data_IF_662083613351
#
_entry.id   IF_662083613351
#
_cell.length_a   1.000
_cell.length_b   1.000
_cell.length_c   1.000
_cell.angle_alpha   90.00
_cell.angle_beta   90.00
_cell.angle_gamma   90.00
#
_symmetry.space_group_name_H-M   'P 1'
#
loop_
_entity.id
_entity.type
_entity.pdbx_description
1 polymer ?
#
# COMPACT_ATOMS: atom_id res chain seq x y z
N UNK A 1 18.68 14.87 15.62
CA UNK A 1 17.84 13.81 15.36
C UNK A 1 17.77 13.55 14.05
N UNK A 2 18.16 12.14 13.60
CA UNK A 2 18.48 12.07 11.76
C UNK A 2 17.15 11.84 11.67
N UNK A 3 17.27 12.62 9.97
CA UNK A 3 16.08 12.59 9.43
C UNK A 3 15.41 11.14 8.76
N UNK A 4 14.17 11.05 9.62
CA UNK A 4 13.09 9.35 9.19
C UNK A 4 13.53 8.98 7.47
N UNK A 5 13.95 7.95 7.18
CA UNK A 5 13.94 7.59 5.62
C UNK A 5 12.24 6.51 5.47
N UNK A 6 11.61 6.66 4.72
CA UNK A 6 10.71 6.09 4.46
C UNK A 6 11.15 5.43 2.91
N UNK A 7 10.88 3.83 2.53
CA UNK A 7 10.70 3.29 1.44
C UNK A 7 8.90 3.17 1.11
N UNK A 8 8.79 3.88 -0.05
CA UNK A 8 7.69 3.41 -0.25
C UNK A 8 7.08 2.89 -1.96
N UNK A 9 6.79 1.84 -2.19
CA UNK A 9 6.15 1.15 -3.38
C UNK A 9 5.36 2.05 -4.19
N UNK A 10 5.34 1.87 -5.30
CA UNK A 10 4.35 1.71 -6.62
C UNK A 10 4.21 3.95 -5.92
N UNK A 11 5.43 4.38 -5.85
CA UNK A 11 4.97 6.28 -5.25
C UNK A 11 5.03 7.20 -6.43
N UNK A 12 5.15 6.90 -7.48
CA UNK A 12 5.13 7.81 -8.85
C UNK A 12 3.52 8.46 -9.19
N UNK A 13 2.67 7.52 -8.58
CA UNK A 13 1.36 8.16 -9.07
C UNK A 13 0.33 7.45 -8.37
N UNK A 14 -0.79 8.09 -8.22
CA UNK A 14 -2.33 8.14 -7.52
C UNK A 14 -2.10 8.01 -6.30
N UNK A 15 -2.34 6.99 -5.25
CA UNK A 15 -2.62 6.87 -3.55
C UNK A 15 -1.01 6.91 -3.50
N UNK A 16 0.09 5.78 -3.95
CA UNK A 16 1.50 5.82 -3.63
C UNK A 16 2.29 7.64 -3.51
N UNK A 17 1.58 8.34 -5.07
CA UNK A 17 1.98 9.75 -4.68
C UNK A 17 1.76 10.50 -4.30
N UNK A 18 0.68 10.35 -3.49
CA UNK A 18 -0.04 11.34 -1.98
C UNK A 18 0.58 10.96 -0.98
N UNK A 19 0.90 9.73 -0.76
CA UNK A 19 2.00 8.94 0.46
C UNK A 19 3.16 9.50 0.36
N UNK A 20 3.89 9.71 -0.94
CA UNK A 20 5.37 10.07 -1.11
C UNK A 20 5.27 11.66 -0.25
N UNK A 21 4.23 12.45 -0.94
CA UNK A 21 3.92 13.82 -0.63
C UNK A 21 4.08 14.40 0.95
N UNK A 22 3.02 13.34 1.21
CA UNK A 22 2.65 13.78 2.28
C UNK A 22 3.75 13.02 3.87
N UNK A 23 4.58 12.35 3.63
CA UNK A 23 5.34 12.02 3.80
C UNK A 23 6.89 12.90 3.94
N UNK A 24 7.28 13.60 2.65
CA UNK A 24 8.31 14.58 2.58
C UNK A 24 7.33 15.87 3.62
N UNK A 25 6.44 16.81 3.37
CA UNK A 25 5.48 17.09 4.13
C UNK A 25 5.96 17.04 5.25
N UNK A 26 5.79 15.73 6.06
CA UNK A 26 5.87 15.21 7.74
C UNK A 26 7.61 15.02 7.88
N UNK A 27 7.82 15.46 6.70
CA UNK A 27 9.60 15.89 6.94
C UNK A 27 10.84 14.67 6.93
N UNK A 28 9.97 13.42 5.82
CA UNK A 28 10.84 11.91 5.98
C UNK A 28 11.67 11.99 4.16
N UNK A 29 12.82 11.57 4.40
CA UNK A 29 13.38 11.44 3.12
C UNK A 29 12.39 10.08 2.35
N UNK A 30 12.07 9.97 1.08
CA UNK A 30 11.10 8.92 0.63
C UNK A 30 11.93 8.31 -0.43
N UNK A 31 12.29 6.81 -0.32
CA UNK A 31 12.83 6.56 -1.63
C UNK A 31 11.43 5.81 -2.13
N UNK A 32 11.25 5.86 -3.60
CA UNK A 32 10.16 5.35 -4.03
C UNK A 32 10.75 4.39 -5.23
N UNK A 33 10.39 2.95 -4.82
CA UNK A 33 10.28 2.15 -5.80
C UNK A 33 9.38 1.86 -6.58
N UNK A 34 9.44 2.20 -7.81
CA UNK A 34 8.08 2.29 -9.07
C UNK A 34 9.20 1.34 -10.17
N UNK A 35 7.99 1.12 -10.86
CA UNK A 35 8.49 1.09 -12.89
C UNK A 35 8.91 1.96 -14.03
N UNK A 36 8.10 3.33 -13.56
CA UNK A 36 8.54 4.46 -13.73
C UNK A 36 8.70 5.72 -12.91
N UNK A 37 9.68 6.96 -13.42
CA UNK A 37 9.17 8.10 -12.45
C UNK A 37 8.20 8.36 -12.36
N UNK A 38 8.25 9.38 -11.37
CA UNK A 38 6.79 10.35 -11.22
C UNK A 38 7.01 11.41 -12.34
N UNK A 39 6.04 12.12 -12.70
CA UNK A 39 5.65 13.27 -13.77
C UNK A 39 6.49 14.81 -13.03
N UNK A 40 6.80 14.61 -11.57
CA UNK A 40 7.54 15.65 -11.58
C UNK A 40 8.04 15.17 -9.79
N UNK A 41 9.66 14.95 -9.30
CA UNK A 41 9.59 14.72 -8.49
C UNK A 41 9.71 15.86 -7.32
N UNK A 42 9.74 15.31 -6.09
CA UNK A 42 9.75 15.75 -4.70
C UNK A 42 10.88 15.99 -4.02
N UNK A 43 10.71 17.44 -4.16
CA UNK A 43 12.30 17.84 -3.15
C UNK A 43 12.44 16.88 -1.60
N UNK A 44 13.61 15.64 -1.97
CA UNK A 44 13.69 14.61 -0.95
C UNK A 44 12.80 13.42 -0.58
N UNK A 45 12.43 13.64 -2.42
CA UNK A 45 12.73 12.02 -2.71
C UNK A 45 13.47 11.63 -3.98
N UNK A 46 13.73 9.99 -3.73
CA UNK A 46 14.97 9.38 -4.74
C UNK A 46 14.20 8.43 -5.12
N UNK A 47 13.83 8.41 -6.30
CA UNK A 47 13.11 7.56 -7.17
C UNK A 47 14.03 6.14 -7.91
N UNK A 48 13.88 5.12 -7.53
CA UNK A 48 14.49 3.69 -8.29
C UNK A 48 13.92 2.94 -8.79
N UNK A 49 14.09 2.83 -10.20
CA UNK A 49 13.62 1.70 -11.47
C UNK A 49 13.78 0.40 -10.62
N UNK A 50 12.04 -0.23 -10.90
CA UNK A 50 12.66 -1.58 -10.03
C UNK A 50 10.74 -2.36 -10.53
N UNK A 51 11.23 -3.12 -11.11
CA UNK A 51 9.98 -4.35 -11.69
C UNK A 51 9.65 -5.09 -10.33
N UNK A 52 8.62 -4.87 -9.17
CA UNK A 52 8.41 -5.39 -8.21
C UNK A 52 7.79 -6.49 -8.32
N UNK A 53 7.40 -7.30 -9.58
CA UNK A 53 6.72 -8.51 -10.04
C UNK A 53 8.04 -9.74 -10.26
N UNK A 54 8.98 -9.09 -10.37
CA UNK A 54 10.23 -10.08 -10.16
C UNK A 54 10.82 -9.91 -9.23
N UNK A 55 11.09 -10.98 -8.31
CA UNK A 55 11.72 -11.46 -7.11
C UNK A 55 13.17 -11.20 -7.16
N UNK A 56 13.84 -11.39 -8.14
CA UNK A 56 15.26 -11.22 -8.10
C UNK A 56 15.50 -9.66 -7.90
N UNK A 57 14.81 -8.55 -8.83
CA UNK A 57 15.24 -7.44 -8.58
C UNK A 57 14.35 -6.65 -7.78
N UNK A 58 13.64 -7.43 -6.92
CA UNK A 58 12.50 -6.97 -5.79
C UNK A 58 13.81 -6.71 -4.46
N UNK A 59 14.47 -8.23 -4.66
CA UNK A 59 15.58 -8.76 -3.34
C UNK A 59 16.78 -8.01 -3.82
N UNK A 60 17.14 -7.79 -4.68
CA UNK A 60 18.84 -6.96 -4.97
C UNK A 60 18.37 -5.82 -4.74
N UNK A 61 17.34 -4.59 -4.87
CA UNK A 61 17.03 -3.22 -5.06
C UNK A 61 16.80 -3.22 -3.74
N UNK A 62 15.90 -4.10 -2.56
CA UNK A 62 15.70 -4.09 -1.28
C UNK A 62 17.01 -4.05 -0.45
N UNK A 63 18.29 -5.07 -1.04
CA UNK A 63 19.42 -5.48 -0.12
C UNK A 63 19.92 -4.23 -0.39
N UNK A 64 20.78 -3.40 -1.50
CA UNK A 64 20.90 -2.47 -1.77
C UNK A 64 21.05 -1.14 -0.63
N UNK A 65 19.29 -0.99 -0.95
CA UNK A 65 18.84 -0.06 -0.13
C UNK A 65 19.03 0.20 1.34
N UNK A 66 19.14 -1.54 1.91
CA UNK A 66 19.41 -1.90 3.19
C UNK A 66 20.95 -1.72 3.68
N UNK A 67 21.43 -1.88 2.57
CA UNK A 67 23.35 -1.85 2.83
C UNK A 67 24.12 -0.06 2.56
N UNK A 68 22.90 0.58 2.18
CA UNK A 68 23.31 2.18 2.08
C UNK A 68 23.11 2.84 2.98
N UNK A 69 21.33 2.51 3.91
CA UNK A 69 21.45 3.60 4.62
C UNK A 69 19.64 2.82 5.45
N UNK A 70 19.82 2.67 7.25
CA UNK A 70 18.60 2.12 7.64
C UNK A 70 17.58 2.81 7.40
N UNK A 71 16.45 1.87 6.63
CA UNK A 71 14.88 2.23 6.46
C UNK A 71 14.33 1.20 7.42
N UNK A 72 13.68 2.59 8.51
CA UNK A 72 12.46 2.14 9.57
C UNK A 72 11.23 2.21 9.07
N UNK A 73 10.82 2.75 7.83
CA UNK A 73 9.85 2.93 7.24
C UNK A 73 9.67 2.32 6.06
N UNK A 74 8.26 1.61 6.04
CA UNK A 74 7.49 0.42 4.64
C UNK A 74 6.66 1.01 4.23
N UNK A 75 5.87 1.55 3.43
CA UNK A 75 5.00 0.86 2.55
C UNK A 75 4.87 0.52 1.26
N UNK A 76 4.29 -0.81 1.41
CA UNK A 76 3.76 -1.41 0.42
C UNK A 76 2.60 -1.04 -0.05
N UNK A 77 2.54 0.01 -1.11
CA UNK A 77 1.66 0.95 -1.70
C UNK A 77 1.80 0.09 -3.03
N UNK A 78 2.38 -0.13 -4.34
CA UNK A 78 2.49 -1.31 -5.51
C UNK A 78 1.30 -2.60 -5.11
N UNK A 79 0.86 -2.17 -6.54
CA UNK A 79 -0.16 -3.27 -6.49
C UNK A 79 -0.70 -3.10 -8.15
N UNK A 80 -0.93 -4.69 -8.30
CA UNK A 80 -1.61 -4.12 -9.73
C UNK A 80 -3.13 -5.15 -9.20
N UNK A 81 -4.61 -4.50 -10.06
CA UNK A 81 -5.43 -5.12 -10.23
C UNK A 81 -5.54 -5.78 -11.31
N UNK A 82 -6.40 -7.43 -11.58
CA UNK A 82 -6.93 -7.95 -12.47
C UNK A 82 -7.83 -8.35 -12.98
N UNK A 83 -8.45 -7.93 -13.58
CA UNK A 83 -10.19 -8.21 -13.75
C UNK A 83 -10.51 -9.08 -14.54
N UNK A 84 -11.43 -10.27 -14.04
CA UNK A 84 -11.71 -11.45 -14.39
C UNK A 84 -12.13 -12.39 -13.54
N UNK A 85 -13.57 -12.72 -14.42
CA UNK A 85 -14.52 -13.81 -13.66
C UNK A 85 -13.94 -15.09 -12.85
N UNK A 86 -14.43 -15.60 -12.20
CA UNK A 86 -13.68 -16.93 -11.58
C UNK A 86 -13.63 -17.85 -13.22
N UNK A 87 -14.36 -18.12 -13.90
CA UNK A 87 -14.47 -18.69 -15.12
C UNK A 87 -13.26 -18.73 -16.26
N UNK A 88 -12.69 -17.10 -15.81
CA UNK A 88 -12.07 -16.24 -17.12
C UNK A 88 -10.27 -16.24 -16.32
N UNK A 89 -10.12 -16.20 -14.98
CA UNK A 89 -9.00 -16.01 -14.04
C UNK A 89 -7.95 -17.19 -14.89
N UNK A 90 -6.72 -16.78 -14.87
CA UNK A 90 -5.70 -17.57 -15.75
C UNK A 90 -4.82 -17.86 -14.22
N UNK A 91 -4.14 -18.95 -14.45
CA UNK A 91 -2.94 -19.21 -13.36
C UNK A 91 -2.30 -18.35 -13.45
N UNK A 92 -1.71 -17.36 -14.52
CA UNK A 92 -0.45 -16.85 -14.98
C UNK A 92 -1.24 -15.26 -14.20
N UNK A 93 -2.48 -15.03 -14.50
CA UNK A 93 -2.51 -13.38 -14.05
C UNK A 93 -2.58 -14.00 -12.38
N UNK A 94 -3.04 -14.77 -11.75
CA UNK A 94 -2.97 -15.05 -10.27
C UNK A 94 -1.84 -14.93 -10.00
N UNK A 95 -0.57 -15.65 -10.40
CA UNK A 95 0.67 -15.81 -10.15
C UNK A 95 1.05 -14.47 -9.99
N UNK A 96 1.41 -13.87 -10.81
CA UNK A 96 1.46 -12.31 -11.22
C UNK A 96 1.09 -11.36 -10.30
N UNK A 97 0.13 -11.71 -10.11
CA UNK A 97 -0.82 -10.83 -9.09
C UNK A 97 -0.02 -10.92 -7.51
N UNK A 98 -0.12 -12.40 -7.43
CA UNK A 98 0.91 -12.49 -6.03
C UNK A 98 2.23 -12.45 -5.74
N UNK A 99 2.69 -12.41 -7.32
CA UNK A 99 4.10 -11.85 -7.23
C UNK A 99 4.24 -10.61 -6.63
N UNK A 100 3.39 -9.82 -7.47
CA UNK A 100 3.48 -8.20 -7.44
C UNK A 100 2.99 -7.22 -5.35
N UNK A 101 1.54 -8.13 -5.46
CA UNK A 101 0.70 -7.64 -4.44
C UNK A 101 1.33 -8.55 -3.12
N UNK A 102 1.65 -9.67 -3.08
CA UNK A 102 1.79 -10.59 -1.66
C UNK A 102 3.64 -10.65 -1.94
N UNK A 103 4.48 -11.15 -2.52
CA UNK A 103 5.84 -11.91 -2.63
C UNK A 103 6.36 -10.69 -2.55
N UNK A 104 6.09 -9.66 -3.03
CA UNK A 104 6.95 -8.32 -3.00
C UNK A 104 7.34 -7.57 -1.76
N UNK A 105 6.41 -7.47 -0.98
CA UNK A 105 6.05 -6.78 0.58
C UNK A 105 6.73 -8.10 1.20
N UNK A 106 6.85 -9.63 1.04
CA UNK A 106 7.59 -10.01 1.95
C UNK A 106 8.84 -9.99 1.66
N UNK A 107 9.43 -9.78 0.39
CA UNK A 107 10.99 -9.76 0.08
C UNK A 107 11.77 -8.36 0.31
N UNK A 108 10.70 -7.35 0.65
CA UNK A 108 10.86 -5.81 1.23
C UNK A 108 11.17 -6.09 2.27
N UNK A 109 10.54 -6.26 3.50
CA UNK A 109 10.35 -6.49 5.04
C UNK A 109 11.36 -7.24 5.14
N UNK A 110 11.80 -8.75 4.46
CA UNK A 110 12.85 -9.05 4.73
C UNK A 110 14.01 -8.93 5.10
N UNK A 111 14.21 -7.76 3.61
CA UNK A 111 15.60 -7.05 3.51
C UNK A 111 16.10 -5.72 4.53
N UNK A 112 14.82 -5.13 5.13
CA UNK A 112 15.02 -4.38 6.18
C UNK A 112 14.98 -4.43 7.50
N UNK A 113 14.04 -5.78 7.93
CA UNK A 113 13.93 -5.93 9.09
C UNK A 113 15.61 -5.78 9.94
N UNK A 114 16.56 -6.67 9.38
CA UNK A 114 17.64 -6.37 10.50
C UNK A 114 18.00 -5.09 11.33
N UNK A 115 17.87 -4.33 10.15
CA UNK A 115 17.68 -2.44 10.60
C UNK A 115 16.45 -1.67 11.50
N UNK A 116 15.80 -2.57 11.00
CA UNK A 116 14.36 -2.41 12.03
C UNK A 116 14.68 -2.40 13.76
N UNK A 117 15.15 -4.20 13.83
CA UNK A 117 15.38 -4.72 14.86
C UNK A 117 16.60 -4.38 15.85
N UNK A 118 17.66 -3.91 14.74
CA UNK A 118 18.86 -2.97 15.38
C UNK A 118 18.41 -2.09 16.37
N UNK A 119 17.13 -1.37 15.65
CA UNK A 119 16.78 -0.09 15.94
C UNK A 119 15.39 -0.10 16.83
N UNK A 120 15.50 -1.40 17.79
CA UNK A 120 14.08 -1.56 18.34
C UNK A 120 12.69 -0.57 17.74
N UNK A 121 13.02 -0.14 16.90
CA UNK A 121 11.67 0.31 15.93
C UNK A 121 11.12 -0.01 14.96
N UNK A 122 10.33 -0.15 14.07
CA UNK A 122 10.08 0.06 12.85
C UNK A 122 8.30 -0.03 12.72
N UNK A 123 8.11 0.61 11.55
CA UNK A 123 6.74 1.10 11.02
C UNK A 123 6.43 0.37 9.62
N UNK A 124 5.35 -0.79 9.54
CA UNK A 124 5.08 -1.16 8.25
C UNK A 124 3.85 -0.97 7.84
N UNK A 125 2.91 -0.55 7.11
CA UNK A 125 2.13 -0.01 6.37
C UNK A 125 1.60 -0.93 5.15
N UNK A 126 0.68 -1.83 4.72
CA UNK A 126 0.32 -2.71 3.93
C UNK A 126 -0.87 -1.73 3.33
N UNK A 127 -1.03 -1.64 2.04
CA UNK A 127 -2.28 -0.56 1.33
C UNK A 127 -2.53 -1.62 0.88
N UNK A 128 -3.60 -2.42 1.61
CA UNK A 128 -4.92 -3.19 1.23
C UNK A 128 -5.82 -2.85 0.08
N UNK A 129 -7.17 -3.48 0.73
CA UNK A 129 -8.30 -3.00 -0.40
C UNK A 129 -9.68 -3.52 0.45
N UNK A 130 -10.53 -2.87 0.10
CA UNK A 130 -12.47 -3.31 0.42
C UNK A 130 -12.39 -4.38 0.00
N UNK A 131 -11.68 -4.66 -1.70
CA UNK A 131 -12.13 -5.97 -2.64
C UNK A 131 -11.69 -7.37 -1.56
N UNK A 132 -10.69 -7.38 -0.72
CA UNK A 132 -10.67 -8.55 0.39
C UNK A 132 -12.09 -9.16 1.30
N UNK A 133 -13.11 -8.15 1.15
CA UNK A 133 -14.49 -8.85 1.57
C UNK A 133 -14.91 -9.01 0.41
N UNK A 134 -15.10 -9.33 -0.68
CA UNK A 134 -15.20 -9.82 -1.98
C UNK A 134 -15.80 -8.52 -3.07
N UNK A 135 -15.75 -8.88 -4.42
CA UNK A 135 -15.87 -7.89 -5.24
C UNK A 135 -16.03 -9.60 -6.39
N UNK A 136 -16.76 -8.70 -7.60
CA UNK A 136 -17.14 -9.46 -8.38
C UNK A 136 -15.84 -9.10 -9.42
N UNK A 137 -15.39 -10.55 -10.10
CA UNK A 137 -14.08 -10.12 -11.19
C UNK A 137 -13.19 -9.77 -11.05
N UNK A 138 -12.83 -9.71 -8.92
CA UNK A 138 -11.74 -9.81 -8.86
C UNK A 138 -10.88 -11.28 -8.06
N UNK A 139 -11.24 -11.88 -8.45
CA UNK A 139 -10.53 -13.53 -7.59
C UNK A 139 -8.86 -13.21 -7.28
N UNK A 140 -8.12 -13.51 -8.34
CA UNK A 140 -6.67 -13.03 -7.98
C UNK A 140 -6.19 -11.56 -6.98
N UNK A 141 -6.90 -10.44 -7.37
CA UNK A 141 -6.92 -9.42 -6.70
C UNK A 141 -7.64 -9.85 -5.26
N UNK A 142 -8.92 -9.72 -4.65
CA UNK A 142 -9.21 -10.00 -3.57
C UNK A 142 -8.45 -11.23 -2.91
N UNK A 143 -7.78 -12.44 -3.38
CA UNK A 143 -7.05 -13.12 -2.52
C UNK A 143 -6.19 -12.34 -2.35
N UNK A 144 -5.81 -11.69 -3.31
CA UNK A 144 -4.04 -11.40 -2.92
C UNK A 144 -4.27 -9.63 -1.56
N UNK A 145 -5.27 -9.54 -1.78
CA UNK A 145 -4.81 -8.12 -0.28
C UNK A 145 -5.66 -8.88 0.88
N UNK A 146 -6.46 -10.24 0.51
CA UNK A 146 -6.87 -10.78 1.99
C UNK A 146 -5.66 -11.50 2.52
N UNK A 147 -5.10 -12.12 1.25
CA UNK A 147 -3.72 -12.52 1.94
C UNK A 147 -2.72 -11.75 2.68
N UNK A 148 -2.32 -10.44 1.78
CA UNK A 148 -1.48 -9.28 2.46
C UNK A 148 -1.96 -8.91 3.56
N UNK A 149 -3.56 -8.74 3.97
CA UNK A 149 -4.45 -8.81 5.00
C UNK A 149 -3.82 -9.48 6.29
N UNK A 150 -4.49 -10.68 6.40
CA UNK A 150 -3.49 -12.04 6.80
C UNK A 150 -1.94 -11.98 7.56
N UNK A 151 -1.18 -11.72 6.55
CA UNK A 151 0.37 -11.50 6.85
C UNK A 151 0.68 -10.47 7.81
N UNK A 152 -0.12 -9.40 7.54
CA UNK A 152 0.23 -7.97 8.24
C UNK A 152 -0.26 -8.45 10.16
N UNK A 153 -1.14 -9.25 9.81
CA UNK A 153 -1.43 -9.80 11.52
C UNK A 153 -0.17 -10.91 11.84
N UNK A 154 -0.34 -11.93 11.24
CA UNK A 154 1.05 -12.64 11.41
C UNK A 154 2.61 -12.25 12.18
N UNK A 155 2.88 -11.03 10.94
CA UNK A 155 4.15 -10.18 11.27
C UNK A 155 3.76 -9.29 12.25
N UNK A 156 2.57 -8.57 12.52
CA UNK A 156 2.64 -7.77 14.13
C UNK A 156 2.33 -8.48 15.38
N UNK A 157 2.66 -9.99 15.19
CA UNK A 157 3.04 -10.72 16.39
C UNK A 157 4.31 -11.17 16.34
N UNK A 158 4.76 -11.21 15.65
CA UNK A 158 5.85 -11.98 15.10
C UNK A 158 7.00 -10.78 15.29
N UNK A 159 6.64 -9.42 15.64
CA UNK A 159 7.47 -7.92 15.12
C UNK A 159 7.40 -7.55 16.30
N UNK A 160 6.02 -7.51 16.98
CA UNK A 160 5.96 -6.80 17.94
C UNK A 160 6.69 -6.32 19.18
N UNK A 161 7.47 -7.46 19.77
CA UNK A 161 8.24 -7.22 20.92
C UNK A 161 9.52 -6.70 20.28
N UNK A 162 9.96 -6.44 18.97
CA UNK A 162 11.09 -6.02 18.22
C UNK A 162 11.15 -4.06 18.58
N UNK A 163 9.70 -3.98 18.69
CA UNK A 163 9.65 -2.44 18.78
C UNK A 163 8.78 -2.29 17.77
N UNK A 164 8.18 -3.05 15.89
CA UNK A 164 7.91 -2.92 15.26
C UNK A 164 6.40 -2.82 15.19
N UNK A 165 5.61 -1.90 14.66
CA UNK A 165 4.49 -2.14 14.19
C UNK A 165 4.14 -2.83 12.77
N UNK A 166 2.82 -3.33 12.24
CA UNK A 166 2.70 -3.86 11.43
C UNK A 166 0.74 -3.46 10.87
N UNK A 167 0.45 -2.64 10.04
CA UNK A 167 -0.98 -2.57 9.86
C UNK A 167 -1.08 -2.11 8.50
N UNK A 168 -2.43 -2.46 7.80
CA UNK A 168 -3.21 -2.67 6.80
C UNK A 168 -3.77 -1.34 6.55
N UNK A 169 -3.86 -0.58 5.79
CA UNK A 169 -5.28 0.46 5.00
C UNK A 169 -5.86 -0.04 4.13
N UNK A 170 -6.79 -0.31 4.62
CA UNK A 170 -7.95 -0.79 2.95
C UNK A 170 -8.71 0.47 2.37
N UNK A 171 -8.62 0.81 1.40
CA UNK A 171 -8.97 2.23 0.83
C UNK A 171 -10.35 1.38 0.08
N UNK A 172 -11.69 1.91 0.03
CA UNK A 172 -12.37 1.81 -0.47
C UNK A 172 -11.89 2.40 -2.26
N UNK A 173 -12.95 3.21 -2.98
CA UNK A 173 -13.29 3.94 -4.22
C UNK A 173 -12.84 5.18 -4.25
N UNK A 174 -11.38 5.53 -4.74
CA UNK A 174 -10.39 6.68 -4.35
C UNK A 174 -10.49 7.19 -6.01
N UNK A 175 -10.22 8.46 -5.84
CA UNK A 175 -9.95 8.84 -7.34
C UNK A 175 -9.18 9.36 -7.60
N UNK A 176 -8.23 8.35 -8.04
CA UNK A 176 -7.26 7.98 -8.83
C UNK A 176 -6.91 8.32 -10.14
N UNK A 177 -5.74 8.55 -11.20
CA UNK A 177 -6.25 8.68 -12.63
C UNK A 177 -6.42 7.20 -13.10
N UNK A 178 -5.93 6.00 -12.80
CA UNK A 178 -7.04 4.48 -13.21
C UNK A 178 -7.95 4.64 -12.77
N UNK A 179 -8.59 5.03 -11.33
CA UNK A 179 -10.28 5.32 -11.54
C UNK A 179 -11.07 5.94 -11.89
N UNK A 180 -10.48 6.60 -12.12
CA UNK A 180 -11.35 8.07 -13.47
C UNK A 180 -11.08 7.52 -14.69
N UNK A 181 -9.93 6.99 -15.30
CA UNK A 181 -10.03 6.26 -16.54
C UNK A 181 -11.38 5.18 -16.94
N UNK A 182 -11.89 4.60 -15.76
CA UNK A 182 -12.49 3.56 -15.30
C UNK A 182 -14.14 3.79 -14.95
N UNK A 183 -14.11 4.99 -14.68
CA UNK A 183 -15.26 6.06 -13.87
C UNK A 183 -15.26 7.35 -14.05
N UNK A 184 -15.37 7.58 -15.21
CA UNK A 184 -15.40 8.89 -15.41
C UNK A 184 -16.72 10.01 -14.76
N UNK A 185 -15.97 11.04 -14.38
CA UNK A 185 -17.10 11.82 -13.62
C UNK A 185 -18.08 11.93 -14.62
N UNK A 186 -19.75 12.04 -13.91
CA UNK A 186 -21.24 12.88 -14.12
C UNK A 186 -21.27 11.13 -14.85
N UNK A 187 -20.45 10.36 -15.16
CA UNK A 187 -21.35 9.28 -15.90
C UNK A 187 -22.29 8.67 -15.09
N UNK A 188 -23.32 7.79 -15.33
CA UNK A 188 -24.16 6.95 -14.44
C UNK A 188 -23.96 6.21 -13.86
N UNK A 189 -22.78 5.56 -14.09
CA UNK A 189 -22.66 4.62 -13.55
C UNK A 189 -21.18 5.27 -12.49
N UNK A 190 -20.23 6.07 -12.76
CA UNK A 190 -20.10 6.78 -11.27
C UNK A 190 -20.92 7.47 -10.47
N UNK A 191 -21.96 8.37 -10.96
CA UNK A 191 -23.08 8.75 -9.73
C UNK A 191 -23.49 7.57 -8.83
N UNK A 192 -24.15 6.21 -9.87
CA UNK A 192 -24.33 5.45 -8.95
C UNK A 192 -23.61 4.61 -7.62
N UNK A 193 -22.31 4.64 -8.18
CA UNK A 193 -21.35 4.21 -7.49
C UNK A 193 -21.42 5.26 -6.14
N UNK A 194 -21.06 6.27 -6.49
CA UNK A 194 -21.12 7.36 -5.51
C UNK A 194 -21.85 7.76 -4.48
N UNK A 195 -23.42 7.56 -4.81
CA UNK A 195 -24.34 7.16 -4.15
C UNK A 195 -24.40 6.03 -3.03
N UNK A 196 -24.02 5.08 -3.73
CA UNK A 196 -23.58 3.89 -3.37
C UNK A 196 -22.57 4.33 -1.60
N UNK A 197 -21.83 4.86 -1.44
CA UNK A 197 -20.64 5.25 -0.47
C UNK A 197 -21.30 6.08 0.24
N UNK A 198 -21.92 5.40 1.45
CA UNK A 198 -22.26 6.20 2.34
C UNK A 198 -22.11 8.07 3.04
N UNK A 199 -20.62 7.87 2.43
CA UNK A 199 -19.82 9.50 2.46
C UNK A 199 -20.75 10.18 1.22
N UNK A 200 -21.08 9.58 0.32
CA UNK A 200 -21.87 10.50 -0.86
C UNK A 200 -20.95 10.60 -1.59
N UNK A 201 -19.38 10.40 -1.70
CA UNK A 201 -18.49 10.61 -2.64
C UNK A 201 -17.54 9.27 -2.64
N UNK A 202 -16.65 9.95 -3.66
CA UNK A 202 -15.17 9.03 -3.85
C UNK A 202 -14.37 9.45 -2.85
N UNK A 203 -13.28 8.80 -2.16
CA UNK A 203 -12.17 9.40 -1.70
C UNK A 203 -11.17 9.78 -1.93
N UNK A 204 -10.25 10.64 -1.47
CA UNK A 204 -8.84 11.25 -2.65
C UNK A 204 -7.76 10.68 -2.07
N UNK A 205 -6.99 10.15 -2.69
CA UNK A 205 -5.81 9.88 -2.27
C UNK A 205 -5.15 10.31 -1.10
N UNK A 206 -5.22 11.39 -0.85
CA UNK A 206 -4.82 12.26 -0.09
C UNK A 206 -5.28 11.72 1.32
N UNK A 207 -6.76 11.53 1.83
CA UNK A 207 -7.32 10.88 2.75
C UNK A 207 -6.84 9.44 3.12
N UNK A 208 -5.98 8.50 2.05
CA UNK A 208 -5.39 7.24 2.20
C UNK A 208 -4.11 8.04 2.62
N UNK A 209 -3.14 8.85 2.26
CA UNK A 209 -1.89 9.61 2.40
C UNK A 209 -1.98 9.62 3.95
N UNK A 210 -3.04 10.52 4.47
CA UNK A 210 -2.90 10.86 5.82
C UNK A 210 -3.41 9.39 7.34
N UNK A 211 -3.97 8.67 6.48
CA UNK A 211 -4.14 7.42 7.53
C UNK A 211 -2.79 6.42 7.27
N UNK A 212 -2.23 6.61 6.54
CA UNK A 212 -1.03 5.86 6.15
C UNK A 212 0.51 6.69 6.96
N UNK A 213 0.24 8.13 7.48
CA UNK A 213 1.10 8.98 7.87
C UNK A 213 1.30 8.77 9.36
N UNK A 214 -0.65 8.88 9.93
CA UNK A 214 -0.96 8.23 11.57
C UNK A 214 -0.38 7.59 11.59
N UNK A 215 -0.60 5.89 10.99
CA UNK A 215 0.12 4.36 10.82
C UNK A 215 1.65 4.69 10.81
N UNK A 216 2.68 5.44 10.43
CA UNK A 216 4.25 5.65 10.59
C UNK A 216 4.60 6.44 11.44
N UNK A 217 3.74 7.32 12.40
CA UNK A 217 3.72 8.05 12.89
C UNK A 217 4.30 7.33 14.49
N UNK A 218 5.62 7.85 15.18
CA UNK A 218 6.15 7.24 16.47
C UNK A 218 4.80 7.32 17.42
N UNK A 219 4.06 7.70 17.80
CA UNK A 219 3.26 7.96 18.86
C UNK A 219 2.14 6.49 18.41
N UNK A 220 2.20 6.19 16.95
CA UNK A 220 0.86 4.98 16.73
C UNK A 220 1.83 3.92 17.15
N UNK A 221 2.41 3.77 18.32
CA UNK A 221 3.35 2.87 18.71
C UNK A 221 2.43 1.27 19.32
N UNK A 222 1.41 1.60 19.76
CA UNK A 222 0.56 0.64 20.30
C UNK A 222 -0.51 0.21 19.55
N UNK A 223 -0.58 0.29 18.17
CA UNK A 223 -1.31 0.19 16.96
C UNK A 223 -0.68 -0.83 16.45
N UNK A 224 -0.84 -2.02 15.99
CA UNK A 224 -0.70 -3.09 15.60
C UNK A 224 -1.45 -4.22 14.70
N UNK A 225 -0.84 -4.95 13.65
CA UNK A 225 -1.82 -5.98 13.18
C UNK A 225 -3.56 -5.46 12.90
N UNK A 226 -3.40 -4.01 12.69
CA UNK A 226 -5.04 -3.33 12.39
C UNK A 226 -5.27 -3.18 10.99
N UNK A 227 -6.63 -3.50 10.64
CA UNK A 227 -7.10 -3.16 9.43
C UNK A 227 -7.87 -2.38 9.22
N UNK A 228 -7.39 -0.41 8.67
CA UNK A 228 -8.31 0.48 8.71
C UNK A 228 -8.84 0.54 6.92
N UNK A 229 -9.56 0.73 6.98
CA UNK A 229 -10.83 0.69 6.35
C UNK A 229 -11.19 2.30 5.63
N UNK A 230 -10.57 3.04 5.04
CA UNK A 230 -10.56 4.03 3.99
C UNK A 230 -12.01 4.42 2.93
N UNK A 231 -13.15 4.39 3.24
CA UNK A 231 -14.00 3.70 2.25
C UNK A 231 -15.50 4.19 2.35
N UNK A 232 -15.27 5.36 3.24
CA UNK A 232 -16.59 6.42 3.53
C UNK A 232 -17.50 5.55 3.91
N UNK A 233 -17.84 4.29 4.83
CA UNK A 233 -17.98 3.32 5.23
C UNK A 233 -18.89 2.85 4.56
N UNK A 234 -18.28 2.44 3.16
CA UNK A 234 -18.53 0.98 2.17
C UNK A 234 -18.65 -0.27 3.22
N UNK A 235 -17.92 -0.70 4.14
CA UNK A 235 -17.52 -2.10 4.78
C UNK A 235 -18.27 -1.80 6.24
N UNK A 236 -19.04 -1.39 6.30
CA UNK A 236 -19.92 -0.92 7.94
C UNK A 236 -21.07 -1.14 7.53
N UNK A 237 -21.76 -2.76 7.82
CA UNK A 237 -23.01 -2.69 7.81
C UNK A 237 -23.74 -2.79 6.58
N UNK A 238 -24.97 -3.07 6.31
CA UNK A 238 -25.95 -2.83 5.23
C UNK A 238 -26.30 -1.18 5.75
N UNK A 239 -26.34 -0.20 4.54
CA UNK A 239 -27.06 0.74 4.23
C UNK A 239 -28.06 0.78 4.29
N UNK A 240 -29.08 0.91 5.17
CA UNK A 240 -30.73 0.48 5.19
C UNK A 240 -31.50 1.58 4.33
#
# INVERSE_FOLDING_TARGET
MNTPIALVTGGSRGIGRAIVARLIEDGYQVVNFSRRPPDEALPGETFRSVDLGDAAATREAARELAAERPVLHLVNNAGMIQVANVEDVSEEDLLRTMALNVTAPVLLLQALLPAMRQAGYGRVVNIGSRAALGKGGRTAYGASKAGLAGMSRTWALELAADGITVNTVSPGPIATELFNQSNPPGQPKTLALEASIPVGRVGQPEEVAHSVAMLLDRRAGFITGQLLYVCGGMSVGLAG
#
